data_IF_796942719997
#
_entry.id   IF_796942719997
#
_cell.length_a   1.000
_cell.length_b   1.000
_cell.length_c   1.000
_cell.angle_alpha   90.00
_cell.angle_beta   90.00
_cell.angle_gamma   90.00
#
_symmetry.space_group_name_H-M   'P 1'
#
loop_
_entity.id
_entity.type
_entity.pdbx_description
1 polymer ?
#
# COMPACT_ATOMS: atom_id res chain seq x y z
N UNK A 1 0.07 20.64 -8.67
CA UNK A 1 -0.15 19.86 -7.65
C UNK A 1 0.07 18.05 -8.39
N UNK A 2 0.77 17.37 -7.61
CA UNK A 2 0.66 16.11 -8.28
C UNK A 2 0.84 14.93 -6.85
N UNK A 3 0.50 13.96 -7.64
CA UNK A 3 0.30 12.84 -6.60
C UNK A 3 1.27 11.88 -6.42
N UNK A 4 1.79 11.59 -5.28
CA UNK A 4 3.12 10.08 -5.38
C UNK A 4 2.44 9.01 -5.52
N UNK A 5 2.85 7.97 -5.48
CA UNK A 5 2.81 6.54 -5.93
C UNK A 5 3.61 5.67 -5.24
N UNK A 6 4.12 5.40 -3.93
CA UNK A 6 5.10 4.45 -3.43
C UNK A 6 4.44 2.82 -4.30
N UNK A 7 5.46 2.36 -4.93
CA UNK A 7 5.51 1.22 -5.44
C UNK A 7 6.66 0.29 -5.36
N UNK A 8 6.48 -0.98 -5.67
CA UNK A 8 7.37 -1.68 -5.49
C UNK A 8 7.67 -2.03 -6.58
N UNK A 9 9.41 -1.43 -6.72
CA UNK A 9 9.99 -1.44 -8.27
C UNK A 9 11.11 -2.61 -8.70
N UNK A 10 11.11 -3.57 -7.92
CA UNK A 10 11.66 -5.02 -8.18
C UNK A 10 11.23 -5.28 -9.48
N UNK A 11 9.80 -4.57 -9.91
CA UNK A 11 8.92 -5.12 -11.02
C UNK A 11 9.39 -3.50 -12.02
N UNK A 12 10.66 -3.14 -12.38
CA UNK A 12 10.97 -2.48 -13.53
C UNK A 12 10.57 -3.56 -14.63
N UNK A 13 9.79 -3.17 -15.00
CA UNK A 13 9.50 -4.08 -16.32
C UNK A 13 9.88 -4.19 -17.38
N UNK A 14 10.28 -3.40 -18.05
CA UNK A 14 11.55 -2.76 -19.40
C UNK A 14 12.19 -3.71 -19.05
N UNK A 15 12.90 -3.81 -18.14
CA UNK A 15 14.46 -4.77 -18.20
C UNK A 15 14.38 -6.15 -17.89
N UNK A 16 13.35 -7.14 -17.64
CA UNK A 16 13.04 -8.39 -17.40
C UNK A 16 12.25 -9.54 -18.46
N UNK A 17 12.59 -10.28 -18.40
CA UNK A 17 12.19 -11.17 -19.15
C UNK A 17 10.74 -12.19 -18.77
N UNK A 18 9.57 -11.73 -19.46
CA UNK A 18 8.17 -11.85 -18.95
C UNK A 18 7.88 -13.37 -17.72
N UNK A 19 8.32 -13.95 -17.87
CA UNK A 19 8.89 -14.59 -16.65
C UNK A 19 9.17 -14.53 -15.36
N UNK A 20 10.02 -13.42 -15.41
CA UNK A 20 10.93 -12.71 -13.96
C UNK A 20 9.50 -12.05 -13.89
N UNK A 21 9.25 -11.25 -14.79
CA UNK A 21 8.23 -9.82 -14.80
C UNK A 21 7.15 -10.88 -13.57
N UNK A 22 6.39 -11.83 -14.65
CA UNK A 22 5.51 -12.90 -13.78
C UNK A 22 5.52 -13.09 -12.27
N UNK A 23 6.91 -14.07 -12.00
CA UNK A 23 7.31 -14.12 -10.63
C UNK A 23 7.71 -13.08 -9.68
N UNK A 24 8.04 -11.43 -10.35
CA UNK A 24 7.72 -10.46 -9.13
C UNK A 24 6.72 -9.80 -8.82
N UNK A 25 5.63 -10.08 -9.83
CA UNK A 25 4.19 -9.90 -9.45
C UNK A 25 3.72 -10.52 -8.32
N UNK A 26 4.52 -11.54 -7.43
CA UNK A 26 3.64 -12.82 -6.95
C UNK A 26 2.66 -13.58 -7.61
N UNK A 27 3.32 -13.83 -9.18
CA UNK A 27 2.68 -14.36 -9.94
C UNK A 27 0.86 -14.59 -10.12
N UNK A 28 0.93 -12.50 -10.36
CA UNK A 28 -0.55 -12.11 -9.63
C UNK A 28 -0.83 -10.90 -11.47
N UNK A 29 -1.30 -11.14 -12.78
CA UNK A 29 -1.37 -10.25 -13.37
C UNK A 29 -2.33 -9.45 -13.00
N UNK A 30 -3.34 -9.61 -12.12
CA UNK A 30 -4.02 -8.09 -11.42
C UNK A 30 -3.43 -7.63 -10.76
N UNK A 31 -2.33 -7.04 -10.64
CA UNK A 31 -1.10 -6.48 -9.83
C UNK A 31 -0.81 -5.32 -11.17
N UNK A 32 -0.41 -6.40 -11.95
CA UNK A 32 -0.17 -5.04 -13.06
C UNK A 32 -1.19 -4.40 -13.59
N UNK A 33 -2.40 -4.87 -13.90
CA UNK A 33 -3.47 -4.06 -13.95
C UNK A 33 -4.26 -3.52 -12.99
N UNK A 34 -4.01 -3.76 -12.08
CA UNK A 34 -4.12 -2.67 -10.59
C UNK A 34 -3.26 -1.09 -11.01
N UNK A 35 -1.83 -1.55 -11.17
CA UNK A 35 -0.55 -0.35 -11.42
C UNK A 35 -1.10 0.14 -12.33
N UNK A 36 -1.29 -0.27 -13.41
CA UNK A 36 -1.69 0.50 -14.70
C UNK A 36 -2.74 1.15 -14.62
N UNK A 37 -4.01 0.83 -13.93
CA UNK A 37 -5.04 1.71 -13.81
C UNK A 37 -4.58 2.77 -12.68
N UNK A 38 -4.00 2.97 -11.51
CA UNK A 38 -3.08 3.74 -10.73
C UNK A 38 -2.41 5.02 -11.55
N UNK A 39 -1.71 4.31 -12.97
CA UNK A 39 -0.82 5.11 -13.53
C UNK A 39 -2.02 6.22 -14.23
N UNK A 40 -2.83 5.41 -15.19
CA UNK A 40 -3.70 6.09 -16.04
C UNK A 40 -4.68 7.30 -15.43
N UNK A 41 -5.17 6.86 -14.39
CA UNK A 41 -6.41 7.73 -13.31
C UNK A 41 -5.29 8.96 -12.67
N UNK A 42 -4.52 8.35 -12.26
CA UNK A 42 -3.81 9.40 -11.24
C UNK A 42 -2.70 10.54 -12.08
N UNK A 43 -2.01 9.85 -12.98
CA UNK A 43 -0.63 10.12 -13.60
C UNK A 43 0.44 10.65 -12.73
N UNK A 44 0.40 9.86 -11.55
CA UNK A 44 1.39 9.80 -10.54
C UNK A 44 3.15 10.23 -10.79
N UNK A 45 3.30 10.77 -9.71
CA UNK A 45 5.05 10.52 -9.65
C UNK A 45 5.51 9.06 -8.79
N UNK A 46 5.97 8.64 -9.49
CA UNK A 46 6.24 6.94 -8.85
C UNK A 46 7.65 7.14 -8.52
N UNK A 47 7.52 6.73 -7.10
CA UNK A 47 8.46 6.93 -6.07
C UNK A 47 8.77 5.25 -5.80
N UNK A 48 10.12 4.42 -5.66
CA UNK A 48 10.23 3.65 -5.54
C UNK A 48 10.23 3.35 -4.18
N UNK A 49 10.17 1.91 -3.65
CA UNK A 49 9.73 1.79 -2.03
C UNK A 49 11.39 1.71 -1.71
N UNK A 50 12.10 1.71 -2.17
CA UNK A 50 13.57 1.68 -1.77
C UNK A 50 14.00 2.98 -1.12
N UNK A 51 13.34 3.77 -2.17
CA UNK A 51 13.79 5.41 -2.06
C UNK A 51 13.39 5.72 -0.64
N UNK A 52 11.71 5.21 -0.47
CA UNK A 52 11.35 6.19 0.85
C UNK A 52 11.99 5.19 2.03
N UNK A 53 13.14 4.01 1.64
CA UNK A 53 13.40 4.04 3.34
C UNK A 53 14.95 3.94 3.03
N UNK A 54 15.55 4.49 2.53
CA UNK A 54 17.02 5.29 2.24
C UNK A 54 17.00 6.94 2.88
N UNK A 55 17.96 7.43 2.88
CA UNK A 55 18.53 8.26 3.89
C UNK A 55 18.66 9.77 2.75
N UNK A 56 18.52 8.89 1.52
CA UNK A 56 18.78 10.20 0.29
C UNK A 56 17.29 10.65 0.44
N UNK A 57 15.83 9.95 0.76
CA UNK A 57 14.54 10.31 0.37
C UNK A 57 14.28 12.15 0.86
N UNK A 58 14.06 12.40 0.29
CA UNK A 58 13.12 14.06 0.10
C UNK A 58 11.60 13.74 0.10
N UNK A 59 11.03 14.09 0.46
CA UNK A 59 9.44 15.08 0.23
C UNK A 59 9.66 15.79 -0.51
N UNK A 60 8.86 15.86 -1.66
CA UNK A 60 8.50 16.79 -2.61
C UNK A 60 7.46 17.27 -2.47
N UNK A 61 7.91 19.32 -2.31
CA UNK A 61 7.19 20.19 -2.51
C UNK A 61 6.17 20.36 -3.06
N UNK A 62 5.88 19.52 -4.33
CA UNK A 62 4.65 19.53 -5.44
C UNK A 62 3.93 18.75 -5.36
N UNK A 63 4.15 17.64 -4.68
CA UNK A 63 2.87 16.44 -4.11
C UNK A 63 2.53 16.67 -3.16
N UNK A 64 0.95 16.53 -3.10
CA UNK A 64 -0.10 16.89 -1.92
C UNK A 64 -0.23 15.69 -1.21
N UNK A 65 -0.55 14.69 -2.19
CA UNK A 65 -0.75 13.20 -1.57
C UNK A 65 0.01 11.80 -1.73
N UNK A 66 0.15 11.04 -1.35
CA UNK A 66 1.10 10.00 -1.62
C UNK A 66 0.14 8.47 -1.37
N UNK A 67 0.07 7.80 -2.55
CA UNK A 67 -0.96 6.57 -2.66
C UNK A 67 0.44 5.32 -2.03
N UNK A 68 -0.36 4.18 -1.42
CA UNK A 68 0.00 3.29 -1.30
C UNK A 68 -0.50 1.92 -1.79
N UNK A 69 -0.24 0.50 -2.03
CA UNK A 69 -0.69 -0.19 -2.78
C UNK A 69 -0.17 -1.26 -1.22
N UNK A 70 0.87 -1.17 -0.26
CA UNK A 70 1.53 -2.17 0.43
C UNK A 70 0.63 -2.89 1.55
N UNK A 71 -0.61 -2.40 1.48
CA UNK A 71 -1.83 -3.05 2.50
C UNK A 71 -3.04 -3.99 1.99
N UNK A 72 -2.42 -4.56 0.92
CA UNK A 72 -3.18 -5.41 -0.28
C UNK A 72 -3.52 -6.58 0.53
N UNK A 73 -2.74 -7.15 1.21
CA UNK A 73 -2.54 -8.60 2.13
C UNK A 73 -2.30 -8.22 3.58
N UNK A 74 -2.83 -8.04 4.40
CA UNK A 74 -3.14 -8.02 6.09
C UNK A 74 -3.64 -9.66 6.29
N UNK A 75 -2.54 -9.59 7.24
CA UNK A 75 -2.59 -10.72 7.99
C UNK A 75 -2.40 -10.95 9.37
N UNK A 76 -3.11 -11.31 10.36
CA UNK A 76 -3.23 -11.71 12.20
C UNK A 76 -1.68 -11.33 12.47
N UNK A 77 -0.32 -11.76 12.20
CA UNK A 77 0.30 -11.78 12.32
C UNK A 77 2.26 -10.84 11.79
N UNK A 78 1.24 -10.17 10.98
CA UNK A 78 2.41 -9.10 10.09
C UNK A 78 2.11 -7.86 10.40
N UNK A 79 3.66 -6.74 10.51
CA UNK A 79 4.01 -5.63 10.82
C UNK A 79 4.18 -5.58 9.23
N UNK A 80 3.97 -3.96 9.73
CA UNK A 80 4.39 -3.19 8.29
C UNK A 80 5.52 -1.83 8.13
N UNK A 81 6.83 -2.35 9.11
CA UNK A 81 7.75 -1.38 9.29
C UNK A 81 7.99 0.26 8.04
N UNK A 82 7.77 -0.68 7.06
CA UNK A 82 7.96 0.01 5.60
C UNK A 82 7.00 1.17 5.40
N UNK A 83 5.92 0.75 5.73
CA UNK A 83 4.73 1.59 5.55
C UNK A 83 4.99 2.60 6.94
N UNK A 84 5.31 2.69 7.91
CA UNK A 84 5.30 3.53 9.00
C UNK A 84 6.47 4.49 8.88
N UNK A 85 7.73 4.00 7.86
CA UNK A 85 8.85 4.75 7.59
C UNK A 85 8.48 6.02 6.71
N UNK A 86 7.40 5.20 5.25
CA UNK A 86 6.66 5.87 4.33
C UNK A 86 6.13 7.50 5.12
N UNK A 87 5.23 6.79 6.31
CA UNK A 87 4.37 8.09 7.12
C UNK A 87 4.89 9.01 7.88
N UNK A 88 6.47 8.46 8.66
CA UNK A 88 7.75 9.69 8.94
C UNK A 88 8.16 10.54 7.61
N UNK A 89 8.21 10.11 6.41
CA UNK A 89 9.17 10.89 5.83
C UNK A 89 8.24 11.53 5.11
N UNK A 90 7.17 11.52 4.81
CA UNK A 90 6.12 12.32 4.15
C UNK A 90 5.99 13.38 5.25
N UNK A 91 5.98 13.08 6.57
CA UNK A 91 5.26 14.26 7.66
C UNK A 91 3.61 13.90 7.55
N UNK A 92 3.03 15.34 7.70
CA UNK A 92 1.70 15.43 7.35
C UNK A 92 1.04 14.97 6.89
N UNK A 93 1.57 14.99 4.92
CA UNK A 93 0.61 14.70 4.25
C UNK A 93 -0.39 13.45 3.88
N UNK A 94 -1.40 13.23 3.46
CA UNK A 94 -1.92 12.36 3.54
C UNK A 94 -1.27 10.80 2.62
N UNK A 95 -1.27 9.59 3.29
CA UNK A 95 -0.98 8.73 2.82
C UNK A 95 -2.26 7.61 2.48
N UNK A 96 -2.66 7.90 1.22
CA UNK A 96 -4.19 6.69 0.89
C UNK A 96 -3.78 5.37 0.74
N UNK A 97 -3.82 4.69 1.32
CA UNK A 97 -4.10 3.36 1.36
C UNK A 97 -5.43 2.93 0.35
N UNK A 98 -4.91 2.21 -0.99
CA UNK A 98 -5.71 2.03 -2.23
C UNK A 98 -5.84 0.36 -1.91
N UNK A 99 -6.98 -0.05 -2.02
CA UNK A 99 -7.35 -1.71 -1.80
C UNK A 99 -6.64 -2.88 -0.54
N UNK A 100 -6.56 -1.88 0.87
CA UNK A 100 -6.46 -2.85 1.53
C UNK A 100 -7.53 -3.81 1.89
N UNK A 101 -6.33 -5.29 1.87
CA UNK A 101 -7.16 -6.60 2.10
C UNK A 101 -6.39 -7.00 3.03
N UNK A 102 -7.68 -7.85 3.89
CA UNK A 102 -7.42 -8.54 4.91
C UNK A 102 -7.50 -10.16 4.28
N UNK A 103 -6.55 -11.23 4.43
CA UNK A 103 -6.23 -11.93 3.75
C UNK A 103 -6.22 -13.45 4.88
N UNK A 104 -7.33 -14.09 5.05
CA UNK A 104 -7.44 -15.54 5.88
C UNK A 104 -7.28 -16.86 5.22
N UNK A 105 -6.88 -18.07 5.65
CA UNK A 105 -6.45 -19.10 4.77
C UNK A 105 -7.46 -19.82 5.11
N UNK A 106 -8.71 -19.35 5.53
CA UNK A 106 -10.05 -20.11 6.25
C UNK A 106 -10.81 -18.89 5.71
N UNK A 107 -12.04 -19.43 5.01
CA UNK A 107 -13.25 -18.64 5.03
C UNK A 107 -13.93 -18.50 6.38
N UNK A 108 -14.40 -17.33 6.68
CA UNK A 108 -15.42 -17.37 7.89
C UNK A 108 -14.90 -17.35 9.34
N UNK A 109 -13.49 -17.09 9.43
CA UNK A 109 -12.92 -16.89 10.39
C UNK A 109 -12.83 -15.27 10.90
N UNK A 110 -12.87 -15.32 12.00
CA UNK A 110 -12.58 -13.25 12.66
C UNK A 110 -10.73 -13.49 12.64
N UNK A 111 -10.93 -12.44 12.34
CA UNK A 111 -9.50 -12.02 12.25
C UNK A 111 -8.75 -10.97 13.16
N UNK A 112 -8.15 -11.22 13.94
CA UNK A 112 -7.68 -10.06 14.46
C UNK A 112 -6.09 -10.01 13.93
N UNK A 113 -6.04 -8.64 13.93
CA UNK A 113 -4.74 -8.34 13.01
C UNK A 113 -3.67 -7.25 14.29
N UNK A 114 -2.77 -7.95 14.42
CA UNK A 114 -1.22 -6.88 14.84
C UNK A 114 -1.76 -6.21 14.95
N UNK A 115 -1.88 -5.43 16.89
CA UNK A 115 -1.81 -4.26 17.14
C UNK A 115 -1.12 -2.99 17.03
N UNK A 116 0.36 -3.29 16.06
CA UNK A 116 0.69 -2.20 15.39
C UNK A 116 0.39 -2.11 14.24
N UNK A 117 -0.37 -2.97 13.54
CA UNK A 117 -1.44 -3.21 12.00
C UNK A 117 -2.17 -2.22 12.34
N UNK A 118 -3.07 -2.61 13.28
CA UNK A 118 -4.28 -1.66 13.66
C UNK A 118 -3.89 -0.42 14.15
N UNK A 119 -2.78 0.14 14.95
CA UNK A 119 -2.70 1.38 14.96
C UNK A 119 -1.63 2.25 13.97
N UNK A 120 -1.04 1.31 13.17
CA UNK A 120 -0.63 2.38 11.62
C UNK A 120 -2.19 2.26 10.78
N UNK A 121 -2.98 1.53 10.81
CA UNK A 121 -3.88 1.82 10.13
C UNK A 121 -5.32 3.03 10.72
N UNK A 122 -5.24 3.38 11.74
CA UNK A 122 -5.92 4.03 12.53
C UNK A 122 -5.02 5.83 12.28
N UNK A 123 -3.50 5.66 12.55
CA UNK A 123 -2.80 6.44 11.95
C UNK A 123 -3.08 7.45 10.55
N UNK A 124 -3.52 6.35 9.73
CA UNK A 124 -3.49 6.96 8.14
C UNK A 124 -5.20 7.37 8.11
N UNK A 125 -6.08 6.81 8.90
CA UNK A 125 -7.53 7.35 8.76
C UNK A 125 -7.40 8.70 9.41
N UNK A 126 -6.64 8.97 10.08
CA UNK A 126 -6.96 10.50 10.71
C UNK A 126 -6.62 11.35 9.48
N UNK A 127 -6.08 10.93 8.27
CA UNK A 127 -5.47 11.64 7.66
C UNK A 127 -5.54 11.54 6.32
N UNK A 128 -6.34 10.47 5.64
CA UNK A 128 -6.81 9.76 4.01
C UNK A 128 -8.07 8.96 4.99
N UNK A 129 -8.55 8.45 3.63
CA UNK A 129 -10.12 7.58 3.37
C UNK A 129 -9.61 6.23 2.95
N UNK A 130 -9.44 5.04 4.32
CA UNK A 130 -8.84 4.05 3.64
C UNK A 130 -9.52 3.15 3.01
N UNK A 131 -9.02 3.09 1.49
CA UNK A 131 -9.84 2.38 0.50
C UNK A 131 -10.00 0.87 0.67
N UNK A 132 -10.90 0.06 0.99
CA UNK A 132 -10.92 -1.47 1.50
C UNK A 132 -11.42 -2.09 -0.15
N UNK A 133 -10.79 -3.49 -0.02
CA UNK A 133 -11.08 -4.48 -0.84
C UNK A 133 -12.57 -5.03 -1.10
N UNK A 134 -13.47 -4.75 0.08
CA UNK A 134 -14.56 -5.49 -0.05
C UNK A 134 -14.79 -5.72 1.08
N UNK A 135 -16.93 -5.81 1.13
CA UNK A 135 -17.31 -6.51 2.78
C UNK A 135 -16.51 -7.08 3.57
N UNK A 136 -15.86 -8.13 3.58
CA UNK A 136 -15.52 -8.92 4.34
C UNK A 136 -14.33 -8.21 5.03
N UNK A 137 -13.01 -7.27 4.63
CA UNK A 137 -12.19 -6.65 4.78
C UNK A 137 -12.98 -5.55 5.47
N UNK A 138 -13.58 -4.98 5.19
CA UNK A 138 -14.66 -4.08 5.78
C UNK A 138 -15.35 -4.30 7.57
N UNK A 139 -15.62 -5.37 7.24
CA UNK A 139 -16.21 -5.90 8.57
C UNK A 139 -14.90 -6.21 9.82
N UNK A 140 -14.13 -7.15 8.87
CA UNK A 140 -12.82 -7.49 9.51
C UNK A 140 -12.09 -6.04 10.50
N UNK A 141 -12.06 -5.18 9.64
CA UNK A 141 -11.83 -3.56 9.76
C UNK A 141 -12.12 -3.66 11.18
N UNK A 142 -13.77 -3.00 10.99
CA UNK A 142 -15.00 -2.36 12.32
C UNK A 142 -14.84 -3.45 13.13
N UNK A 143 -14.88 -4.19 13.06
CA UNK A 143 -14.32 -5.51 14.56
C UNK A 143 -13.14 -4.63 15.46
N UNK A 144 -11.72 -4.54 14.30
CA UNK A 144 -10.98 -3.60 15.08
C UNK A 144 -11.02 -2.16 15.41
N UNK A 145 -12.23 -1.53 15.14
CA UNK A 145 -12.57 -0.58 15.92
C UNK A 145 -11.93 0.77 14.60
N UNK A 146 -11.74 0.63 13.15
CA UNK A 146 -11.17 0.79 12.33
C UNK A 146 -12.67 2.15 11.68
#
# INVERSE_FOLDING_TARGET
>A
MAVGLFWNERVSFEKHEWAKRFFFLGNNTGNLVFIRALKDIFHPVMIPLWDVTSDTFRDRADITHYITTELIWLTPNQTYPHVWTMLKRIGDKPLVPISVGVQSMARNVDITLHPDTVKLLRTMAERAVLGVRGEYTAAALGGDGL
#
